data_IF_867651295036
#
_entry.id   IF_867651295036
#
_cell.length_a   1.000
_cell.length_b   1.000
_cell.length_c   1.000
_cell.angle_alpha   90.00
_cell.angle_beta   90.00
_cell.angle_gamma   90.00
#
_symmetry.space_group_name_H-M   'P 1'
#
loop_
_entity.id
_entity.type
_entity.pdbx_description
1 polymer ?
#
# COMPACT_ATOMS: atom_id res chain seq x y z
N UNK A 1 11.22 45.70 -46.93
CA UNK A 1 10.61 46.34 -46.16
C UNK A 1 10.55 45.79 -44.59
N UNK A 2 11.38 46.01 -43.37
CA UNK A 2 11.20 45.86 -42.18
C UNK A 2 9.98 46.75 -41.79
N UNK A 3 9.44 46.42 -40.62
CA UNK A 3 10.20 46.48 -39.38
C UNK A 3 9.89 45.45 -38.48
N UNK A 4 10.72 44.89 -37.51
CA UNK A 4 11.48 45.47 -36.47
C UNK A 4 10.78 45.97 -35.17
N UNK A 5 10.29 45.97 -34.05
CA UNK A 5 10.89 46.34 -32.69
C UNK A 5 10.46 44.97 -31.65
N UNK A 6 11.00 44.59 -30.78
CA UNK A 6 12.30 44.43 -29.84
C UNK A 6 11.53 45.06 -28.59
N UNK A 7 11.59 44.59 -27.45
CA UNK A 7 12.64 44.72 -26.40
C UNK A 7 12.32 43.81 -25.43
N UNK A 8 13.97 43.65 -24.95
CA UNK A 8 14.38 42.67 -24.21
C UNK A 8 14.39 42.87 -22.77
N UNK A 9 14.80 41.65 -21.68
CA UNK A 9 15.15 42.72 -20.13
C UNK A 9 16.21 41.52 -20.08
N UNK A 10 17.98 42.15 -19.80
CA UNK A 10 18.78 42.16 -19.68
C UNK A 10 19.09 41.06 -18.49
N UNK A 11 19.83 40.28 -18.09
CA UNK A 11 20.40 40.08 -16.63
C UNK A 11 21.47 40.91 -16.56
N UNK A 12 21.78 41.23 -15.52
CA UNK A 12 22.63 41.70 -14.59
C UNK A 12 23.84 40.08 -14.03
N UNK A 13 24.99 40.74 -14.17
CA UNK A 13 26.02 39.73 -13.67
C UNK A 13 26.36 39.86 -11.97
N UNK A 14 27.30 38.33 -11.53
CA UNK A 14 27.48 38.63 -10.90
C UNK A 14 28.62 39.35 -10.32
N UNK A 15 29.19 39.52 -8.78
CA UNK A 15 30.43 39.69 -8.54
C UNK A 15 31.33 38.28 -7.44
N UNK A 16 32.52 37.82 -7.74
CA UNK A 16 33.31 36.56 -7.34
C UNK A 16 33.77 37.26 -5.87
N UNK A 17 33.60 36.85 -4.64
CA UNK A 17 34.70 36.67 -3.73
C UNK A 17 34.45 35.53 -2.65
N UNK A 18 35.18 34.66 -2.13
CA UNK A 18 36.42 34.21 -2.15
C UNK A 18 36.54 32.86 -1.35
N UNK A 19 37.18 32.03 -1.38
CA UNK A 19 37.90 30.66 -0.47
C UNK A 19 38.50 31.32 1.28
N UNK A 20 38.04 30.69 1.66
CA UNK A 20 38.83 30.77 3.23
C UNK A 20 38.29 28.92 3.84
N UNK A 21 39.17 28.63 4.19
CA UNK A 21 39.53 26.91 4.50
C UNK A 21 38.92 26.69 5.82
N UNK A 22 38.95 25.40 6.22
CA UNK A 22 38.30 24.49 7.48
C UNK A 22 39.33 25.09 8.93
N UNK A 23 38.79 25.15 9.97
CA UNK A 23 39.82 24.33 10.61
C UNK A 23 38.62 24.37 12.00
N UNK A 24 39.27 23.23 12.88
CA UNK A 24 38.81 23.35 14.28
C UNK A 24 37.31 22.66 14.99
N UNK A 25 37.10 22.26 15.79
CA UNK A 25 37.57 20.94 16.58
C UNK A 25 36.91 20.43 17.20
N UNK A 26 37.29 18.87 17.47
CA UNK A 26 36.46 17.96 18.72
C UNK A 26 35.22 18.51 19.60
N UNK A 27 34.35 18.04 20.27
CA UNK A 27 34.13 17.11 21.93
C UNK A 27 33.25 16.58 21.56
N UNK A 28 33.97 15.21 21.53
CA UNK A 28 33.75 13.54 22.78
C UNK A 28 33.14 14.23 23.57
N UNK A 29 32.19 13.82 24.31
CA UNK A 29 31.38 13.79 25.73
C UNK A 29 30.85 12.28 25.67
N UNK A 30 31.14 11.45 25.96
CA UNK A 30 30.86 9.86 26.90
C UNK A 30 29.88 10.57 27.80
N UNK A 31 28.13 10.06 28.17
CA UNK A 31 28.11 9.91 29.56
C UNK A 31 27.25 8.49 29.57
N UNK A 32 27.96 7.51 29.88
CA UNK A 32 27.20 6.15 30.42
C UNK A 32 26.16 6.71 30.92
N UNK A 33 24.44 6.30 31.20
CA UNK A 33 24.39 5.74 32.37
C UNK A 33 23.40 4.26 31.66
N UNK A 34 24.05 3.11 33.11
CA UNK A 34 23.13 1.89 33.03
C UNK A 34 21.40 2.31 33.87
N UNK A 35 20.67 1.73 33.85
CA UNK A 35 19.84 0.88 34.40
C UNK A 35 19.14 -0.22 33.82
N UNK A 36 19.38 -1.48 34.14
CA UNK A 36 18.82 -2.30 34.95
C UNK A 36 17.29 -2.13 35.45
N UNK A 37 16.16 -2.72 34.50
CA UNK A 37 14.60 -2.91 35.12
C UNK A 37 14.70 -4.59 35.44
N UNK A 38 14.47 -5.01 36.85
CA UNK A 38 14.25 -6.09 36.95
C UNK A 38 12.84 -6.73 36.24
N UNK A 39 12.93 -8.02 35.99
CA UNK A 39 11.87 -8.92 36.34
C UNK A 39 11.00 -8.92 37.21
N UNK A 40 9.33 -8.89 36.61
CA UNK A 40 8.75 -8.91 38.80
C UNK A 40 7.78 -9.65 38.01
N UNK A 41 7.89 -11.48 38.33
CA UNK A 41 7.29 -12.53 38.53
C UNK A 41 6.01 -12.36 39.48
N UNK A 42 4.98 -11.87 39.37
CA UNK A 42 3.45 -12.60 40.55
C UNK A 42 2.93 -13.53 39.80
N UNK A 43 3.19 -14.85 40.16
CA UNK A 43 2.30 -16.05 40.63
C UNK A 43 0.92 -15.92 41.05
N UNK A 44 -0.29 -15.91 40.82
CA UNK A 44 -0.65 -16.44 42.02
C UNK A 44 -1.30 -18.45 41.40
N UNK A 45 -1.06 -19.49 42.04
CA UNK A 45 -1.67 -20.42 41.74
C UNK A 45 -3.26 -20.76 42.04
N UNK A 46 -3.95 -21.86 41.50
CA UNK A 46 -4.87 -23.36 42.43
C UNK A 46 -5.35 -24.05 41.09
N UNK A 47 -4.55 -25.24 40.69
CA UNK A 47 -4.63 -26.53 41.44
C UNK A 47 -6.53 -26.71 40.90
N UNK A 48 -6.19 -27.87 39.99
CA UNK A 48 -6.65 -29.19 40.36
C UNK A 48 -6.96 -30.11 39.51
N UNK A 49 -6.29 -31.45 40.31
CA UNK A 49 -6.17 -32.88 38.97
C UNK A 49 -7.11 -33.11 38.68
N UNK A 50 -6.71 -34.28 37.45
CA UNK A 50 -6.89 -35.41 37.51
C UNK A 50 -6.27 -36.12 36.11
N UNK A 51 -5.63 -37.73 36.98
CA UNK A 51 -5.26 -38.39 35.89
C UNK A 51 -6.01 -39.73 35.26
N UNK A 52 -6.05 -40.07 34.32
CA UNK A 52 -5.71 -42.02 34.20
C UNK A 52 -5.98 -42.30 32.98
N UNK A 53 -4.44 -42.67 32.00
CA UNK A 53 -4.06 -43.96 31.85
C UNK A 53 -3.59 -43.61 30.11
N UNK A 54 -3.24 -43.75 29.35
CA UNK A 54 -2.97 -45.07 28.07
C UNK A 54 -3.88 -46.10 27.51
N UNK A 55 -3.26 -45.91 26.43
CA UNK A 55 -4.02 -47.20 25.33
C UNK A 55 -3.36 -47.09 24.21
N UNK A 56 -2.32 -48.08 23.39
CA UNK A 56 -1.35 -47.87 22.41
C UNK A 56 -1.67 -48.23 21.21
N UNK A 57 -1.68 -47.70 19.96
CA UNK A 57 -2.08 -48.69 18.55
C UNK A 57 -2.01 -48.10 17.16
N UNK A 58 -0.81 -48.30 16.66
CA UNK A 58 -1.59 -47.56 15.06
C UNK A 58 -2.55 -48.23 14.44
N UNK A 59 -3.09 -46.99 13.35
CA UNK A 59 -3.17 -47.14 11.93
C UNK A 59 -3.65 -45.86 11.29
N UNK A 60 -2.72 -45.89 10.32
CA UNK A 60 -2.42 -45.18 8.92
C UNK A 60 -3.53 -44.27 8.61
N UNK A 61 -3.09 -43.32 8.07
CA UNK A 61 -3.52 -42.24 6.95
C UNK A 61 -4.63 -42.51 6.11
N UNK A 62 -5.72 -41.81 6.20
CA UNK A 62 -6.71 -41.30 4.98
C UNK A 62 -8.05 -41.00 5.78
N UNK A 63 -7.60 -39.20 6.32
CA UNK A 63 -8.82 -38.72 6.54
C UNK A 63 -8.27 -37.58 6.55
N UNK A 64 -7.75 -36.36 5.80
CA UNK A 64 -7.44 -35.21 5.80
C UNK A 64 -7.93 -34.41 4.55
N UNK A 65 -9.14 -34.50 4.78
CA UNK A 65 -10.25 -33.85 3.14
C UNK A 65 -11.73 -33.40 3.79
N UNK A 66 -11.89 -33.90 4.80
CA UNK A 66 -13.30 -33.87 5.28
C UNK A 66 -13.58 -32.96 6.39
N UNK A 67 -13.07 -31.81 6.98
CA UNK A 67 -13.29 -31.54 8.25
C UNK A 67 -13.30 -29.86 8.14
N UNK A 68 -12.58 -29.16 7.10
CA UNK A 68 -12.58 -27.95 6.65
C UNK A 68 -13.69 -26.97 6.30
N UNK A 69 -15.16 -27.37 6.62
CA UNK A 69 -16.39 -26.40 6.84
C UNK A 69 -16.46 -26.15 7.80
N UNK A 70 -16.25 -26.28 8.90
CA UNK A 70 -17.15 -26.03 10.27
C UNK A 70 -16.61 -25.32 11.46
N UNK A 71 -14.78 -24.28 10.83
CA UNK A 71 -14.08 -23.95 12.16
C UNK A 71 -13.54 -22.90 11.38
N UNK A 72 -14.42 -21.99 10.50
CA UNK A 72 -14.04 -20.64 9.95
C UNK A 72 -15.19 -19.77 10.58
N UNK A 73 -14.99 -19.37 11.82
CA UNK A 73 -15.37 -18.00 12.60
C UNK A 73 -14.60 -17.20 13.16
N UNK A 74 -13.62 -17.00 12.85
CA UNK A 74 -12.12 -16.54 12.84
C UNK A 74 -12.43 -14.25 12.71
N UNK A 75 -12.88 -14.02 14.54
CA UNK A 75 -12.90 -12.45 14.76
C UNK A 75 -11.66 -11.90 14.50
N UNK A 76 -11.20 -11.80 13.28
CA UNK A 76 -9.82 -11.04 13.37
C UNK A 76 -9.73 -9.66 14.15
N UNK A 77 -9.57 -9.72 15.51
CA UNK A 77 -9.58 -8.79 16.40
C UNK A 77 -8.12 -7.72 15.92
N UNK A 78 -7.68 -7.10 15.01
CA UNK A 78 -6.83 -5.95 14.69
C UNK A 78 -7.42 -4.64 15.42
N UNK A 79 -6.56 -5.23 16.70
CA UNK A 79 -6.30 -3.88 17.35
C UNK A 79 -5.27 -2.97 16.85
N UNK A 80 -6.15 -1.93 16.32
CA UNK A 80 -5.46 -0.82 15.77
C UNK A 80 -5.02 -0.10 16.73
N UNK A 81 -3.92 0.10 17.49
CA UNK A 81 -3.57 1.01 18.64
C UNK A 81 -3.65 2.37 17.95
N UNK A 82 -4.74 3.26 18.87
CA UNK A 82 -4.92 4.61 18.31
C UNK A 82 -4.05 5.28 19.98
N UNK A 83 -2.76 5.97 19.86
CA UNK A 83 -2.90 7.30 20.70
C UNK A 83 -3.62 7.46 21.60
N UNK A 84 -4.19 7.65 22.65
CA UNK A 84 -5.36 8.10 23.08
C UNK A 84 -5.40 9.48 23.01
N UNK A 85 -6.64 10.28 23.21
CA UNK A 85 -6.65 11.55 23.84
C UNK A 85 -7.74 12.52 22.23
N UNK A 86 -8.96 12.23 22.18
CA UNK A 86 -9.93 13.05 22.25
C UNK A 86 -10.91 12.20 22.13
N UNK A 87 -12.22 12.83 22.66
CA UNK A 87 -13.78 12.33 22.34
C UNK A 87 -14.08 11.76 21.29
N UNK A 88 -15.14 10.52 21.57
CA UNK A 88 -15.36 9.90 20.08
C UNK A 88 -16.31 10.18 18.92
N UNK A 89 -14.81 10.28 17.73
CA UNK A 89 -15.03 11.11 16.52
C UNK A 89 -15.29 11.16 15.83
N UNK A 90 -15.82 12.06 14.80
CA UNK A 90 -16.43 12.20 13.85
C UNK A 90 -15.75 10.84 12.84
N UNK A 91 -16.70 10.29 12.20
CA UNK A 91 -16.34 8.82 11.50
C UNK A 91 -15.52 8.99 10.59
N UNK A 92 -14.00 8.36 10.78
CA UNK A 92 -12.58 8.42 9.80
C UNK A 92 -13.51 8.74 8.60
N UNK A 93 -12.45 9.55 7.89
CA UNK A 93 -12.51 9.53 6.09
C UNK A 93 -10.72 8.66 5.50
N UNK A 94 -11.04 7.55 4.83
CA UNK A 94 -10.40 7.29 4.62
C UNK A 94 -9.79 7.14 3.08
N UNK A 95 -8.59 7.61 2.91
CA UNK A 95 -8.35 7.72 1.33
C UNK A 95 -7.30 6.96 1.14
N UNK A 96 -6.98 5.74 0.07
CA UNK A 96 -6.36 5.26 -0.55
C UNK A 96 -5.87 5.44 -2.12
N UNK A 97 -4.96 5.32 -2.56
CA UNK A 97 -4.24 5.75 -4.08
C UNK A 97 -3.97 4.41 -4.30
N UNK A 98 -4.14 3.80 -5.70
CA UNK A 98 -3.22 2.99 -6.00
C UNK A 98 -3.16 3.06 -7.16
N UNK A 99 -1.59 2.88 -8.15
CA UNK A 99 -1.49 3.35 -9.76
C UNK A 99 -2.11 2.09 -10.15
N UNK A 100 -2.50 2.62 -11.55
CA UNK A 100 -3.10 1.26 -12.82
C UNK A 100 -2.02 0.81 -13.11
N UNK A 101 -1.61 -0.15 -12.72
CA UNK A 101 -0.33 -1.39 -12.94
C UNK A 101 -0.33 -2.91 -13.82
N UNK A 102 -1.93 -2.64 -13.98
CA UNK A 102 -2.82 -4.00 -14.07
C UNK A 102 -3.47 -5.34 -13.29
N UNK A 103 -3.06 -6.06 -13.50
CA UNK A 103 -3.68 -6.97 -12.72
C UNK A 103 -2.33 -7.33 -11.47
N UNK A 104 -3.32 -6.87 -10.11
CA UNK A 104 -3.10 -7.06 -8.82
C UNK A 104 -2.64 -8.68 -8.41
N UNK A 105 -0.64 -8.39 -7.61
CA UNK A 105 -0.38 -9.58 -7.62
C UNK A 105 -0.73 -9.86 -6.10
N UNK A 106 -0.55 -11.28 -5.58
CA UNK A 106 0.03 -11.61 -4.21
C UNK A 106 0.43 -10.59 -3.18
N UNK A 107 1.16 -10.05 -3.53
CA UNK A 107 1.88 -9.48 -2.51
C UNK A 107 1.35 -7.87 -2.50
N UNK A 108 0.83 -7.52 -3.54
CA UNK A 108 -0.09 -6.30 -3.40
C UNK A 108 -1.20 -6.90 -2.38
N UNK A 109 -1.90 -7.74 -2.71
CA UNK A 109 -3.48 -8.37 -2.48
C UNK A 109 -2.74 -8.63 -0.49
N UNK A 110 -1.96 -9.53 -0.48
CA UNK A 110 -2.03 -9.82 0.96
C UNK A 110 -1.07 -8.22 1.92
N UNK A 111 -0.57 -7.68 1.23
CA UNK A 111 0.66 -6.41 1.63
C UNK A 111 -0.94 -4.98 1.83
N UNK A 112 -1.60 -4.87 1.10
CA UNK A 112 -2.79 -3.75 1.65
C UNK A 112 -3.71 -4.13 0.69
N UNK A 113 -4.30 -4.50 0.01
CA UNK A 113 -5.93 -4.80 -0.24
C UNK A 113 -7.06 -5.51 -0.09
N UNK A 114 -6.27 -6.29 1.28
CA UNK A 114 -6.95 -7.19 2.14
C UNK A 114 -7.20 -6.34 3.32
N UNK A 115 -6.41 -5.26 3.99
CA UNK A 115 -6.58 -4.58 4.70
C UNK A 115 -7.55 -3.44 4.81
N UNK A 116 -7.65 -2.89 2.93
CA UNK A 116 -8.45 -1.87 2.79
C UNK A 116 -10.20 -2.60 2.50
N UNK A 117 -9.96 -3.80 2.43
CA UNK A 117 -11.56 -4.47 2.57
C UNK A 117 -12.09 -5.08 4.14
N UNK A 118 -11.30 -5.10 5.16
CA UNK A 118 -11.50 -4.95 6.04
C UNK A 118 -11.53 -3.55 6.33
N UNK A 119 -11.09 -2.64 6.53
CA UNK A 119 -11.41 -1.11 6.15
C UNK A 119 -12.80 -0.50 6.44
N UNK A 120 -13.42 -0.81 4.56
CA UNK A 120 -14.69 -1.09 4.73
C UNK A 120 -15.94 -1.04 5.78
N UNK A 121 -15.44 -2.95 6.27
CA UNK A 121 -16.61 -3.49 6.97
C UNK A 121 -16.38 -3.05 8.69
N UNK A 122 -15.11 -2.16 8.77
CA UNK A 122 -15.11 -1.44 9.91
C UNK A 122 -15.67 -0.22 10.02
N UNK A 123 -16.53 0.54 9.40
CA UNK A 123 -17.75 1.74 9.32
C UNK A 123 -17.31 2.61 8.95
N UNK A 124 -16.01 2.89 9.03
CA UNK A 124 -15.46 4.40 8.16
C UNK A 124 -15.55 4.55 7.07
N UNK A 125 -15.76 5.72 6.35
CA UNK A 125 -15.67 6.13 5.48
C UNK A 125 -14.68 6.12 4.09
N UNK A 126 -14.70 5.31 3.31
CA UNK A 126 -13.55 4.50 2.32
C UNK A 126 -13.57 4.50 1.09
N UNK A 127 -12.67 5.48 0.92
CA UNK A 127 -12.20 6.02 -0.78
C UNK A 127 -10.95 5.38 -1.68
N UNK A 128 -11.37 4.67 -2.26
CA UNK A 128 -10.34 4.04 -3.38
C UNK A 128 -10.20 4.78 -4.65
N UNK A 129 -9.24 5.10 -4.68
CA UNK A 129 -8.99 5.89 -5.67
C UNK A 129 -8.09 5.21 -6.70
N UNK A 130 -8.14 5.09 -8.19
CA UNK A 130 -6.61 4.26 -9.21
C UNK A 130 -5.72 5.42 -10.57
N UNK A 131 -5.19 5.87 -9.26
CA UNK A 131 -4.55 7.41 -9.62
C UNK A 131 -3.37 7.06 -11.22
N UNK A 132 -4.53 7.27 -12.37
CA UNK A 132 -3.72 7.07 -13.49
C UNK A 132 -2.87 8.72 -13.74
N UNK A 133 -3.55 9.93 -13.29
CA UNK A 133 -2.77 11.03 -13.62
C UNK A 133 -1.18 10.44 -12.73
N UNK A 134 -1.24 10.03 -11.84
CA UNK A 134 0.10 9.73 -11.34
C UNK A 134 1.04 8.57 -12.44
N UNK A 135 0.25 8.11 -13.07
CA UNK A 135 0.78 6.80 -13.68
C UNK A 135 1.47 7.88 -14.55
N UNK A 136 1.31 8.76 -15.02
CA UNK A 136 1.89 9.41 -16.45
C UNK A 136 3.01 10.30 -16.06
N UNK A 137 3.88 10.33 -14.90
CA UNK A 137 4.69 11.24 -14.43
C UNK A 137 6.06 10.88 -15.28
N UNK A 138 6.06 9.49 -15.23
CA UNK A 138 6.91 8.71 -15.90
C UNK A 138 7.21 8.50 -17.10
N UNK A 139 7.90 7.84 -18.17
CA UNK A 139 7.00 6.84 -19.29
C UNK A 139 6.40 5.93 -18.74
N UNK A 140 5.28 5.77 -20.09
CA UNK A 140 4.15 5.01 -19.98
C UNK A 140 3.93 4.57 -21.50
N UNK A 141 2.96 3.62 -21.47
CA UNK A 141 2.70 3.31 -22.99
C UNK A 141 1.20 3.34 -22.92
N UNK A 142 0.43 4.56 -23.70
CA UNK A 142 -0.49 4.86 -23.55
C UNK A 142 -1.78 3.88 -24.24
N UNK A 143 -1.58 3.02 -25.11
CA UNK A 143 -2.12 1.82 -25.20
C UNK A 143 -2.60 0.80 -24.46
N UNK A 144 -1.70 0.75 -23.39
CA UNK A 144 -1.92 -0.07 -22.57
C UNK A 144 -2.76 0.47 -21.06
N UNK A 145 -2.37 1.67 -21.29
CA UNK A 145 -2.49 2.36 -19.94
C UNK A 145 -4.52 2.12 -19.34
N UNK A 146 -5.27 2.42 -20.35
CA UNK A 146 -6.78 1.90 -20.62
C UNK A 146 -6.86 1.02 -19.96
N UNK A 147 -6.41 -0.27 -20.17
CA UNK A 147 -6.42 -1.76 -20.07
C UNK A 147 -6.09 -1.94 -18.59
N UNK A 148 -5.08 -1.25 -18.17
CA UNK A 148 -4.30 -1.52 -17.07
C UNK A 148 -5.22 -1.08 -16.08
N UNK A 149 -6.00 0.11 -16.16
CA UNK A 149 -6.56 1.23 -15.55
C UNK A 149 -8.06 -0.13 -15.33
N UNK A 150 -8.39 -0.34 -16.27
CA UNK A 150 -9.76 -1.44 -16.20
C UNK A 150 -9.56 -2.39 -15.12
N UNK A 151 -8.16 -3.13 -15.28
CA UNK A 151 -7.97 -4.49 -14.75
C UNK A 151 -7.66 -3.93 -13.26
N UNK A 152 -7.63 -2.97 -13.14
CA UNK A 152 -6.86 -2.40 -11.24
C UNK A 152 -8.47 -2.38 -10.82
N UNK A 153 -8.91 -1.59 -11.48
CA UNK A 153 -10.62 -1.77 -10.76
C UNK A 153 -11.16 -3.32 -10.29
N UNK A 154 -10.91 -3.75 -11.66
CA UNK A 154 -11.42 -4.82 -12.05
C UNK A 154 -10.67 -6.13 -10.25
N UNK A 155 -9.41 -5.78 -10.54
CA UNK A 155 -9.20 -6.44 -9.44
C UNK A 155 -9.07 -6.62 -7.92
N UNK A 156 -9.58 -4.71 -7.81
CA UNK A 156 -10.29 -4.57 -6.53
C UNK A 156 -11.27 -4.84 -5.93
N UNK A 157 -12.26 -5.10 -6.93
CA UNK A 157 -13.57 -5.70 -6.96
C UNK A 157 -13.64 -7.00 -6.87
N UNK A 158 -12.99 -7.48 -7.44
CA UNK A 158 -12.37 -9.45 -7.58
C UNK A 158 -11.78 -9.78 -6.07
N UNK A 159 -11.20 -8.78 -5.30
CA UNK A 159 -10.53 -8.62 -3.99
C UNK A 159 -11.43 -8.74 -2.86
N UNK A 160 -12.74 -7.95 -2.86
CA UNK A 160 -13.79 -8.07 -2.13
C UNK A 160 -13.78 -6.13 -1.63
N UNK A 161 -13.38 -5.36 -2.61
CA UNK A 161 -13.67 -3.86 -2.77
C UNK A 161 -15.08 -3.95 -2.74
N UNK A 162 -15.91 -3.27 -2.03
CA UNK A 162 -17.57 -3.53 -2.28
C UNK A 162 -17.82 -1.45 -3.06
N UNK A 163 -18.01 -1.65 -4.01
CA UNK A 163 -18.35 -0.18 -4.72
C UNK A 163 -19.50 0.32 -4.53
N UNK A 164 -20.33 -0.32 -3.06
CA UNK A 164 -21.94 0.25 -2.92
C UNK A 164 -21.54 0.97 -1.24
N UNK A 165 -20.54 -0.14 -0.67
CA UNK A 165 -20.14 0.66 0.68
C UNK A 165 -18.42 1.34 0.60
N UNK A 166 -17.88 1.37 -0.41
CA UNK A 166 -16.60 2.37 -0.16
C UNK A 166 -16.81 2.97 -1.80
N UNK A 167 -16.23 4.15 -1.56
CA UNK A 167 -16.20 4.93 -3.39
C UNK A 167 -14.98 4.58 -3.79
N UNK A 168 -14.96 4.06 -4.57
CA UNK A 168 -14.08 3.37 -5.82
C UNK A 168 -14.03 3.88 -7.13
N UNK A 169 -13.14 4.99 -7.68
CA UNK A 169 -13.25 5.17 -9.03
C UNK A 169 -11.65 5.54 -9.40
N UNK A 170 -11.86 6.16 -10.32
CA UNK A 170 -10.54 6.68 -11.24
C UNK A 170 -10.20 8.25 -11.49
N UNK A 171 -8.72 7.99 -10.97
CA UNK A 171 -8.43 9.70 -10.77
C UNK A 171 -8.96 10.98 -11.91
N UNK A 172 -8.92 10.75 -13.02
CA UNK A 172 -9.25 11.18 -14.45
C UNK A 172 -10.06 11.75 -14.40
N UNK A 173 -11.20 10.71 -14.01
CA UNK A 173 -12.91 11.40 -14.06
C UNK A 173 -13.51 12.18 -13.38
N UNK A 174 -12.90 12.97 -12.26
CA UNK A 174 -12.71 13.64 -11.53
C UNK A 174 -11.75 15.10 -11.60
N UNK A 175 -12.38 16.09 -12.25
CA UNK A 175 -11.75 16.80 -12.50
C UNK A 175 -11.08 18.06 -11.08
N UNK A 176 -11.88 17.79 -10.20
CA UNK A 176 -11.30 18.19 -9.13
C UNK A 176 -10.12 18.12 -8.61
N UNK A 177 -9.44 17.03 -8.63
CA UNK A 177 -8.10 16.62 -8.21
C UNK A 177 -7.23 17.57 -9.10
N UNK A 178 -7.37 17.81 -10.61
CA UNK A 178 -6.50 18.89 -11.10
C UNK A 178 -6.32 20.45 -11.20
N UNK A 179 -7.53 20.55 -10.41
CA UNK A 179 -7.96 21.72 -9.82
C UNK A 179 -7.53 22.23 -8.55
N UNK A 180 -7.49 21.13 -7.68
CA UNK A 180 -7.08 21.62 -6.70
C UNK A 180 -5.63 21.72 -6.31
N UNK A 181 -5.22 20.72 -7.46
CA UNK A 181 -3.49 20.55 -7.37
C UNK A 181 -3.09 21.88 -8.17
N UNK A 182 -3.25 22.44 -8.05
CA UNK A 182 -3.02 23.96 -9.25
C UNK A 182 -3.27 24.65 -7.91
N UNK A 183 -3.81 24.84 -6.96
CA UNK A 183 -4.23 25.92 -5.84
C UNK A 183 -3.01 25.62 -5.08
N UNK A 184 -3.17 24.36 -4.77
CA UNK A 184 -2.12 23.71 -3.73
C UNK A 184 -0.90 23.81 -3.89
N UNK A 185 -0.29 23.93 -5.75
CA UNK A 185 1.02 24.03 -6.51
C UNK A 185 1.45 25.74 -6.13
N UNK A 186 0.96 26.84 -6.00
CA UNK A 186 0.71 27.59 -5.57
C UNK A 186 1.06 28.19 -3.86
N UNK A 187 0.83 27.21 -3.21
CA UNK A 187 1.33 26.66 -2.00
C UNK A 187 2.68 26.48 -1.55
N UNK A 188 3.52 25.87 -2.22
CA UNK A 188 4.40 25.44 -2.20
C UNK A 188 5.49 25.62 -2.68
N UNK A 189 6.72 25.72 -2.46
CA UNK A 189 8.08 25.99 -2.78
C UNK A 189 8.71 24.83 -3.46
N UNK A 190 9.46 25.17 -4.70
CA UNK A 190 10.40 24.26 -5.05
C UNK A 190 11.47 23.27 -4.09
N UNK A 191 12.52 24.47 -3.20
CA UNK A 191 13.13 23.94 -1.94
C UNK A 191 12.23 22.85 -1.34
N UNK A 192 10.98 22.88 -0.96
CA UNK A 192 10.16 21.48 -0.31
C UNK A 192 10.27 20.55 -1.04
N UNK A 193 9.96 20.90 -2.49
CA UNK A 193 9.72 19.33 -3.12
C UNK A 193 11.09 18.49 -3.32
N UNK A 194 11.95 19.74 -3.52
CA UNK A 194 13.49 18.98 -3.74
C UNK A 194 14.19 18.07 -3.20
N UNK A 195 13.74 18.53 -1.65
CA UNK A 195 14.35 17.60 -0.48
C UNK A 195 13.38 16.17 -0.24
N UNK A 196 12.38 16.17 -1.27
CA UNK A 196 11.35 14.47 -1.09
C UNK A 196 12.88 13.46 -0.97
N UNK A 197 12.56 12.33 -0.14
CA UNK A 197 13.70 11.10 -0.83
C UNK A 197 13.29 10.34 -2.11
N UNK A 198 12.00 10.30 -2.57
CA UNK A 198 11.36 9.81 -3.97
C UNK A 198 11.72 10.78 -4.86
N UNK A 199 11.60 11.84 -5.18
CA UNK A 199 12.55 12.92 -5.90
C UNK A 199 13.46 12.48 -6.61
N UNK A 200 14.67 12.51 -5.36
CA UNK A 200 15.59 12.50 -5.24
C UNK A 200 16.13 10.94 -5.91
N UNK A 201 15.53 10.11 -5.63
CA UNK A 201 15.85 8.52 -5.81
C UNK A 201 15.57 8.42 -7.76
N UNK A 202 14.34 8.31 -7.59
CA UNK A 202 13.53 8.61 -8.84
C UNK A 202 14.21 9.42 -10.15
N UNK A 203 15.12 10.60 -9.71
CA UNK A 203 15.61 11.50 -10.95
C UNK A 203 17.13 10.99 -11.11
N UNK A 204 17.82 10.36 -10.31
CA UNK A 204 18.48 9.38 -10.48
C UNK A 204 19.11 8.85 -11.24
N UNK A 205 18.37 8.38 -11.84
CA UNK A 205 18.04 7.14 -13.18
C UNK A 205 17.97 8.08 -14.56
N UNK A 206 17.45 9.28 -14.59
CA UNK A 206 16.94 9.87 -15.30
C UNK A 206 17.87 11.13 -16.22
N UNK A 207 18.19 10.95 -17.14
CA UNK A 207 18.62 12.00 -18.03
C UNK A 207 18.01 13.13 -18.04
N UNK A 208 16.72 13.34 -18.03
CA UNK A 208 15.75 14.86 -18.20
C UNK A 208 14.77 14.20 -17.05
N UNK A 209 14.58 14.90 -16.13
CA UNK A 209 13.51 14.17 -15.56
C UNK A 209 12.17 15.00 -15.37
N UNK A 210 11.24 14.69 -15.40
CA UNK A 210 9.85 15.13 -15.80
C UNK A 210 9.89 16.18 -14.77
N UNK A 211 8.73 17.15 -15.32
CA UNK A 211 8.03 18.29 -14.18
C UNK A 211 7.11 17.65 -13.13
N UNK A 212 6.24 17.21 -13.60
CA UNK A 212 5.56 15.66 -13.21
C UNK A 212 5.78 14.64 -12.11
N UNK A 213 7.11 14.42 -12.63
CA UNK A 213 7.75 13.55 -11.52
C UNK A 213 8.22 14.57 -10.38
N UNK A 214 8.43 15.82 -10.08
CA UNK A 214 8.67 16.87 -9.01
C UNK A 214 7.68 17.23 -8.74
N UNK A 215 6.39 17.27 -9.04
CA UNK A 215 5.46 18.19 -8.76
C UNK A 215 3.89 16.89 -8.39
N UNK A 216 4.30 15.89 -8.41
CA UNK A 216 3.39 14.61 -8.18
C UNK A 216 2.82 14.73 -6.75
N UNK A 217 3.49 14.97 -5.54
CA UNK A 217 3.35 14.90 -4.20
C UNK A 217 2.65 16.03 -3.52
N UNK A 218 2.43 16.76 -4.70
CA UNK A 218 0.90 17.93 -4.55
C UNK A 218 -0.59 17.37 -5.10
N UNK A 219 -0.05 17.16 -6.21
CA UNK A 219 -1.18 16.22 -6.68
C UNK A 219 -1.81 15.10 -5.93
N UNK A 220 -0.46 14.70 -5.03
CA UNK A 220 -1.03 13.69 -4.12
C UNK A 220 -1.92 14.11 -2.79
N UNK A 221 -1.35 15.38 -2.54
CA UNK A 221 -2.06 16.07 -1.59
C UNK A 221 -3.13 16.75 -1.59
N UNK A 222 -3.45 17.09 -3.25
CA UNK A 222 -5.03 17.43 -3.56
C UNK A 222 -6.09 15.86 -3.13
N UNK A 223 -5.36 15.08 -3.81
CA UNK A 223 -6.40 13.63 -4.18
C UNK A 223 -6.89 13.33 -2.03
N UNK A 224 -5.76 13.43 -0.86
CA UNK A 224 -5.95 13.49 -0.04
C UNK A 224 -7.37 14.38 0.32
N UNK A 225 -6.54 15.94 0.28
CA UNK A 225 -7.57 16.75 1.17
C UNK A 225 -8.91 17.16 0.30
N UNK A 226 -9.29 17.16 -1.25
CA UNK A 226 -10.22 17.34 -1.88
C UNK A 226 -11.35 16.24 -1.01
N UNK A 227 -11.32 14.88 -0.16
CA UNK A 227 -12.21 15.11 0.43
C UNK A 227 -12.24 14.61 1.93
N UNK A 228 -11.36 15.68 1.90
CA UNK A 228 -10.60 16.15 3.95
C UNK A 228 -10.14 14.23 4.55
N UNK A 229 -9.82 13.84 3.68
CA UNK A 229 -9.41 12.62 4.66
C UNK A 229 -8.52 12.65 5.64
N UNK A 230 -8.71 12.24 6.48
CA UNK A 230 -8.46 11.98 8.12
C UNK A 230 -7.32 10.78 8.01
N UNK A 231 -6.98 9.94 7.55
CA UNK A 231 -6.32 9.13 7.66
C UNK A 231 -6.26 8.74 5.86
N UNK A 232 -4.87 8.10 5.43
CA UNK A 232 -4.27 7.32 4.75
C UNK A 232 -3.45 6.16 4.62
N UNK A 233 -3.95 4.68 3.78
CA UNK A 233 -3.32 4.08 4.50
C UNK A 233 -1.73 4.11 3.33
N UNK A 234 -0.63 3.90 4.17
CA UNK A 234 0.01 3.68 3.43
C UNK A 234 1.83 3.25 3.79
N UNK A 235 2.75 2.65 2.68
CA UNK A 235 3.77 2.81 3.09
C UNK A 235 4.67 3.40 4.09
N UNK A 236 6.16 2.96 4.43
CA UNK A 236 6.80 3.40 5.61
C UNK A 236 7.33 4.61 4.25
N UNK A 237 7.43 4.36 2.99
CA UNK A 237 7.87 5.26 2.13
C UNK A 237 7.19 6.40 1.58
N UNK A 238 5.95 6.17 1.82
CA UNK A 238 5.12 7.40 1.44
C UNK A 238 4.83 8.55 2.33
N UNK A 239 5.35 8.15 4.26
CA UNK A 239 5.06 8.65 5.29
C UNK A 239 5.12 10.77 4.70
N UNK A 240 6.50 10.58 4.44
CA UNK A 240 7.15 11.89 4.13
C UNK A 240 6.18 13.05 3.02
N UNK A 241 5.08 11.92 1.76
CA UNK A 241 4.31 12.97 1.44
C UNK A 241 3.07 13.31 2.02
N UNK A 242 2.46 12.46 2.69
CA UNK A 242 1.49 12.48 3.89
C UNK A 242 1.88 13.70 4.75
N UNK A 243 3.04 14.11 4.94
CA UNK A 243 3.51 15.25 5.87
C UNK A 243 3.67 16.24 4.86
N UNK A 244 3.72 16.06 3.74
CA UNK A 244 3.78 17.26 3.03
C UNK A 244 2.03 17.58 2.74
N UNK A 245 1.31 16.80 2.44
CA UNK A 245 -0.55 17.24 2.88
C UNK A 245 -0.80 17.74 4.30
N UNK A 246 -0.37 17.55 4.99
CA UNK A 246 -0.79 17.70 6.09
C UNK A 246 -0.23 18.87 6.46
N UNK A 247 0.79 19.27 5.94
CA UNK A 247 1.54 20.78 5.82
C UNK A 247 1.04 21.68 4.99
N UNK A 248 0.32 21.34 3.72
CA UNK A 248 -0.09 22.01 2.61
C UNK A 248 -1.54 22.51 3.14
N UNK A 249 -2.44 21.73 3.60
CA UNK A 249 -3.56 22.08 4.44
C UNK A 249 -3.74 23.09 5.51
N UNK A 250 -2.49 22.71 6.37
CA UNK A 250 -1.75 23.52 7.39
C UNK A 250 -2.26 25.25 6.79
N UNK A 251 -1.38 25.19 5.90
CA UNK A 251 -0.81 26.67 5.23
C UNK A 251 -2.37 27.32 4.31
N UNK A 252 -2.87 26.11 3.92
CA UNK A 252 -4.07 27.01 3.65
C UNK A 252 -5.27 27.33 4.27
N UNK A 253 -5.35 26.62 5.59
CA UNK A 253 -6.00 26.33 6.29
C UNK A 253 -6.13 28.17 7.52
N UNK A 254 -4.63 28.56 7.92
CA UNK A 254 -4.11 29.54 8.24
C UNK A 254 -3.92 30.67 7.61
N UNK A 255 -4.36 30.61 6.19
CA UNK A 255 -3.91 31.79 4.59
C UNK A 255 -5.28 31.90 4.66
N UNK A 256 -6.68 31.08 4.48
CA UNK A 256 -7.82 30.94 4.04
C UNK A 256 -8.88 30.91 4.86
N UNK A 257 -8.80 30.55 6.23
CA UNK A 257 -9.90 30.07 6.97
C UNK A 257 -9.17 27.92 7.09
N UNK A 258 -10.47 27.67 8.41
CA UNK A 258 -10.41 26.18 8.61
C UNK A 258 -11.38 25.60 7.54
N UNK A 259 -10.61 25.07 6.11
CA UNK A 259 -10.91 23.44 5.42
C UNK A 259 -10.55 22.64 5.51
N UNK A 260 -9.70 22.11 5.33
CA UNK A 260 -8.78 21.04 5.40
C UNK A 260 -8.49 20.41 6.61
N UNK A 261 -9.04 18.91 6.73
CA UNK A 261 -8.28 18.08 7.77
C UNK A 261 -6.82 18.22 7.53
N UNK A 262 -6.39 17.63 9.14
CA UNK A 262 -5.24 17.45 8.89
C UNK A 262 -4.72 15.94 8.87
N UNK A 263 -4.36 15.10 7.31
CA UNK A 263 -4.18 13.90 7.23
C UNK A 263 -2.91 13.09 8.12
N UNK A 264 -3.28 11.84 8.52
CA UNK A 264 -2.49 11.04 9.33
C UNK A 264 -2.21 9.99 8.51
N UNK A 265 -0.57 9.06 8.82
CA UNK A 265 -0.43 8.34 8.12
C UNK A 265 -1.11 6.67 8.75
N UNK A 266 -1.74 6.05 8.34
CA UNK A 266 -2.03 4.38 8.75
C UNK A 266 -0.68 3.85 8.30
N UNK A 267 0.17 3.19 8.87
CA UNK A 267 0.98 1.86 9.04
C UNK A 267 0.48 0.77 9.35
N UNK A 268 0.19 0.21 8.59
CA UNK A 268 0.04 -1.30 8.27
C UNK A 268 1.33 -1.80 8.73
N UNK A 269 1.51 -2.09 10.60
CA UNK A 269 2.44 -3.22 10.68
C UNK A 269 2.13 -4.84 10.79
N UNK A 270 1.80 -4.92 9.31
CA UNK A 270 1.73 -6.49 9.20
C UNK A 270 3.25 -7.96 8.72
N UNK A 271 3.32 -8.60 8.81
CA UNK A 271 4.42 -9.58 7.47
C UNK A 271 3.78 -9.66 6.45
N UNK A 272 2.58 -9.38 6.22
CA UNK A 272 2.39 -9.32 4.80
C UNK A 272 3.02 -8.02 3.95
N UNK A 273 3.26 -7.16 4.62
CA UNK A 273 3.93 -5.78 3.92
C UNK A 273 5.56 -6.27 3.37
N UNK A 274 5.52 -7.54 3.55
CA UNK A 274 6.85 -7.87 3.26
C UNK A 274 7.00 -9.26 2.33
N UNK A 275 5.99 -9.47 1.60
CA UNK A 275 5.72 -10.72 0.92
C UNK A 275 7.08 -10.51 -0.23
N UNK A 276 8.08 -11.45 -0.43
CA UNK A 276 8.87 -11.39 -1.49
C UNK A 276 9.07 -12.16 -2.38
N UNK A 277 9.92 -12.03 -3.42
CA UNK A 277 9.86 -12.67 -4.75
C UNK A 277 9.73 -13.97 -4.44
N UNK A 278 9.31 -14.91 -5.72
CA UNK A 278 9.59 -16.47 -5.14
C UNK A 278 11.11 -17.01 -6.24
N UNK A 279 11.70 -15.69 -6.29
CA UNK A 279 12.76 -15.63 -7.59
C UNK A 279 13.85 -15.32 -6.75
N UNK A 280 13.72 -14.06 -6.28
CA UNK A 280 14.91 -13.44 -5.64
C UNK A 280 14.31 -13.11 -4.12
N UNK A 281 14.73 -14.46 -3.08
CA UNK A 281 14.02 -13.72 -1.68
C UNK A 281 14.34 -12.35 -0.75
N UNK A 282 15.40 -12.08 -1.57
CA UNK A 282 16.08 -10.44 -0.96
C UNK A 282 14.85 -9.78 -1.59
N UNK A 283 14.61 -9.38 -2.64
CA UNK A 283 13.63 -8.68 -3.08
C UNK A 283 11.92 -9.08 -2.73
N UNK A 284 11.43 -7.71 -2.55
CA UNK A 284 10.23 -7.57 -2.80
C UNK A 284 9.60 -7.82 -3.95
N UNK A 285 8.49 -8.76 -4.23
CA UNK A 285 7.55 -8.84 -4.73
C UNK A 285 7.32 -7.89 -5.72
N UNK A 286 7.26 -7.98 -7.24
CA UNK A 286 7.32 -6.85 -7.47
C UNK A 286 6.87 -6.78 -9.25
N UNK A 287 5.85 -6.28 -9.85
CA UNK A 287 5.23 -6.36 -11.55
C UNK A 287 6.58 -6.01 -12.37
N UNK A 288 7.40 -5.06 -12.08
CA UNK A 288 8.43 -4.56 -12.46
C UNK A 288 9.13 -5.59 -13.14
N UNK A 289 9.35 -7.00 -12.17
CA UNK A 289 10.52 -8.08 -11.89
C UNK A 289 10.48 -9.09 -13.22
N UNK A 290 11.93 -8.97 -13.78
CA UNK A 290 11.79 -9.61 -15.37
C UNK A 290 11.41 -11.01 -15.31
N UNK A 291 11.14 -11.73 -14.17
CA UNK A 291 11.72 -13.25 -14.43
C UNK A 291 9.43 -13.44 -13.84
N UNK A 292 8.76 -13.50 -14.76
CA UNK A 292 7.10 -13.48 -13.91
C UNK A 292 6.94 -15.23 -13.31
N UNK A 293 7.70 -15.56 -13.23
CA UNK A 293 7.93 -16.37 -11.80
C UNK A 293 8.44 -16.09 -10.49
N UNK A 294 8.78 -14.92 -10.51
CA UNK A 294 8.98 -14.46 -9.19
C UNK A 294 7.78 -14.00 -8.39
N UNK A 295 6.69 -13.57 -8.77
CA UNK A 295 5.88 -13.12 -8.60
C UNK A 295 3.97 -13.83 -9.03
N UNK A 296 2.81 -14.33 -8.29
CA UNK A 296 1.48 -14.87 -8.48
C UNK A 296 0.85 -13.98 -8.71
N UNK A 297 0.72 -13.80 -10.01
CA UNK A 297 -0.56 -12.66 -10.31
C UNK A 297 -2.47 -13.44 -10.51
N UNK A 298 -3.28 -12.59 -9.64
CA UNK A 298 -4.27 -12.77 -9.36
C UNK A 298 -4.77 -14.30 -10.26
N UNK A 299 -4.51 -13.63 -11.58
CA UNK A 299 -5.30 -14.47 -12.85
C UNK A 299 -4.51 -15.55 -13.38
N UNK A 300 -3.03 -16.25 -12.37
CA UNK A 300 -3.03 -17.20 -12.75
C UNK A 300 -3.90 -18.40 -12.44
N UNK A 301 -3.99 -19.01 -13.13
CA UNK A 301 -4.30 -20.67 -13.37
C UNK A 301 -3.89 -21.94 -11.93
N UNK A 302 -4.63 -22.39 -11.25
CA UNK A 302 -4.26 -23.29 -10.14
C UNK A 302 -2.74 -23.93 -10.85
N UNK A 303 -2.81 -24.42 -12.00
CA UNK A 303 -1.16 -25.14 -12.68
C UNK A 303 -0.23 -24.31 -12.73
N UNK A 304 -0.32 -23.06 -13.28
CA UNK A 304 0.43 -21.85 -13.06
C UNK A 304 1.47 -21.79 -11.82
N UNK A 305 -0.01 -21.48 -10.62
CA UNK A 305 0.46 -21.10 -9.00
C UNK A 305 1.61 -22.40 -8.96
N UNK A 306 0.78 -23.54 -8.91
CA UNK A 306 1.90 -24.68 -8.60
C UNK A 306 3.07 -24.89 -8.82
N UNK A 307 3.09 -24.34 -11.09
CA UNK A 307 4.51 -23.86 -11.70
C UNK A 307 5.53 -23.31 -10.50
N UNK A 308 4.87 -22.23 -10.23
CA UNK A 308 5.89 -21.14 -9.79
C UNK A 308 6.36 -21.49 -8.52
N UNK A 309 5.26 -22.16 -7.92
CA UNK A 309 5.83 -22.53 -6.39
C UNK A 309 6.66 -23.59 -6.16
N UNK A 310 6.54 -24.94 -7.32
CA UNK A 310 7.23 -25.93 -7.09
C UNK A 310 8.91 -25.29 -7.90
N UNK A 311 9.10 -24.50 -8.54
CA UNK A 311 10.08 -23.31 -8.89
C UNK A 311 10.67 -22.21 -7.88
N UNK A 312 10.05 -22.10 -6.80
CA UNK A 312 10.77 -21.28 -5.60
C UNK A 312 12.49 -21.45 -5.28
N UNK A 313 12.53 -20.02 -5.15
CA UNK A 313 14.09 -20.54 -4.69
C UNK A 313 14.05 -21.07 -3.32
N UNK A 314 14.95 -21.54 -2.86
CA UNK A 314 14.98 -22.32 -1.03
C UNK A 314 16.36 -22.80 -0.75
N UNK A 315 17.00 -23.18 0.03
CA UNK A 315 17.98 -23.62 0.38
C UNK A 315 17.93 -24.93 0.21
N UNK A 316 19.18 -25.91 0.81
CA UNK A 316 19.18 -27.33 0.49
C UNK A 316 18.80 -28.39 1.88
N UNK A 317 17.85 -27.49 2.53
CA UNK A 317 17.85 -28.17 4.50
C UNK A 317 16.59 -28.65 3.97
N UNK A 318 15.88 -29.76 4.48
CA UNK A 318 14.97 -30.55 4.31
C UNK A 318 14.11 -29.85 5.39
N UNK A 319 13.91 -29.67 6.28
CA UNK A 319 13.51 -28.89 7.22
C UNK A 319 12.59 -27.87 7.19
N UNK A 320 11.15 -27.74 7.71
CA UNK A 320 10.76 -25.98 7.39
C UNK A 320 10.53 -25.05 8.61
N UNK A 321 11.18 -24.01 8.45
CA UNK A 321 11.28 -23.39 9.82
C UNK A 321 11.43 -21.94 9.38
N UNK A 322 11.11 -21.33 10.28
CA UNK A 322 11.03 -19.74 10.14
C UNK A 322 12.43 -18.98 10.58
N UNK A 323 13.23 -18.80 9.48
CA UNK A 323 14.34 -17.73 9.68
C UNK A 323 14.60 -17.19 8.55
N UNK A 324 14.35 -15.67 8.31
CA UNK A 324 14.78 -14.88 7.92
C UNK A 324 16.11 -14.23 6.68
N UNK A 325 16.66 -14.59 8.13
CA UNK A 325 18.21 -14.67 7.51
C UNK A 325 19.10 -15.16 6.92
N UNK A 326 19.11 -16.60 7.48
CA UNK A 326 19.44 -17.29 6.80
C UNK A 326 18.80 -18.22 5.91
N UNK A 327 17.87 -18.16 5.86
CA UNK A 327 16.77 -19.32 5.02
C UNK A 327 15.42 -18.10 4.29
N UNK A 328 15.88 -17.05 3.63
CA UNK A 328 14.69 -15.88 3.07
C UNK A 328 13.73 -16.77 2.18
N UNK A 329 14.30 -17.35 1.67
CA UNK A 329 13.15 -18.56 0.49
C UNK A 329 12.20 -19.27 1.65
N UNK A 330 12.25 -20.17 2.43
CA UNK A 330 11.65 -20.65 2.94
C UNK A 330 10.75 -19.85 3.80
N UNK A 331 11.67 -19.34 4.51
CA UNK A 331 10.98 -17.99 5.62
C UNK A 331 9.39 -16.95 4.94
N UNK A 332 10.20 -17.02 3.73
CA UNK A 332 9.08 -16.05 2.29
C UNK A 332 8.06 -17.32 2.68
N UNK A 333 7.90 -18.34 2.08
CA UNK A 333 6.54 -19.84 1.68
C UNK A 333 5.91 -19.90 3.29
N UNK A 334 6.62 -19.88 4.40
CA UNK A 334 6.06 -19.54 5.63
C UNK A 334 5.30 -18.35 6.31
N UNK A 335 5.46 -17.18 5.51
CA UNK A 335 4.96 -15.98 5.94
C UNK A 335 4.08 -16.17 5.00
N UNK A 336 4.12 -16.68 3.32
CA UNK A 336 2.51 -16.67 2.47
C UNK A 336 1.38 -17.64 3.06
N UNK A 337 1.74 -18.82 3.16
CA UNK A 337 1.48 -19.89 4.00
C UNK A 337 0.44 -19.35 5.44
N UNK A 338 1.12 -18.33 6.14
CA UNK A 338 0.72 -17.98 7.59
C UNK A 338 -0.37 -16.92 7.37
N UNK A 339 -0.09 -15.65 6.38
CA UNK A 339 -0.68 -15.41 5.91
C UNK A 339 -2.00 -15.27 4.87
N UNK A 340 -2.34 -16.43 4.33
CA UNK A 340 -3.03 -17.11 4.02
C UNK A 340 -4.24 -18.51 4.55
N UNK A 341 -4.20 -18.93 5.30
CA UNK A 341 -4.16 -19.29 6.13
C UNK A 341 -4.88 -18.97 7.50
N UNK A 342 -4.06 -17.99 8.30
CA UNK A 342 -4.16 -17.35 9.60
C UNK A 342 -3.55 -18.19 10.77
N UNK A 343 -2.29 -19.20 10.43
CA UNK A 343 -1.50 -20.10 11.12
C UNK A 343 -0.43 -19.53 11.86
N UNK A 344 -0.29 -19.48 12.54
CA UNK A 344 1.13 -19.20 13.57
C UNK A 344 2.22 -19.98 12.51
N UNK A 345 3.54 -19.10 12.80
CA UNK A 345 4.68 -19.94 12.23
C UNK A 345 5.11 -21.09 12.73
N UNK A 346 4.44 -21.44 14.51
CA UNK A 346 4.72 -22.27 15.22
C UNK A 346 4.08 -23.57 14.41
N UNK A 347 2.72 -23.41 14.36
CA UNK A 347 1.86 -24.65 13.82
C UNK A 347 2.10 -25.05 12.43
N UNK A 348 2.37 -23.87 11.54
CA UNK A 348 3.22 -24.28 10.08
C UNK A 348 4.33 -25.21 10.31
N UNK A 349 5.38 -24.93 11.37
CA UNK A 349 6.26 -25.73 11.75
C UNK A 349 5.87 -27.13 12.16
N UNK A 350 5.34 -27.07 13.13
CA UNK A 350 5.10 -28.41 13.51
C UNK A 350 4.14 -29.46 12.81
N UNK A 351 2.91 -28.55 11.91
CA UNK A 351 2.67 -29.32 10.76
C UNK A 351 3.10 -30.19 9.57
N UNK A 352 4.18 -28.87 9.34
CA UNK A 352 5.42 -29.81 8.26
C UNK A 352 6.35 -30.31 8.70
N UNK A 353 6.35 -30.91 9.71
CA UNK A 353 6.89 -32.17 10.49
C UNK A 353 7.58 -33.37 9.46
N UNK A 354 8.36 -33.74 9.27
CA UNK A 354 8.78 -34.37 8.04
C UNK A 354 8.52 -34.54 6.91
N UNK A 355 7.92 -33.40 6.44
CA UNK A 355 7.83 -32.96 5.04
C UNK A 355 9.25 -32.57 4.61
N UNK A 356 9.46 -32.85 3.01
CA UNK A 356 10.69 -31.89 2.65
C UNK A 356 10.27 -30.32 2.19
N UNK A 357 11.02 -29.38 1.87
CA UNK A 357 11.04 -28.47 1.47
C UNK A 357 10.22 -28.47 -0.07
N UNK A 358 10.31 -28.89 -0.70
CA UNK A 358 10.01 -29.92 -2.11
C UNK A 358 8.43 -29.80 -1.94
N UNK A 359 8.11 -30.88 -0.91
CA UNK A 359 6.74 -31.05 -0.49
C UNK A 359 5.88 -29.99 0.16
N UNK A 360 6.59 -29.38 0.99
CA UNK A 360 6.08 -27.86 1.50
C UNK A 360 5.20 -26.68 0.50
N UNK A 361 6.16 -26.28 -0.83
CA UNK A 361 6.52 -25.36 -1.51
C UNK A 361 4.84 -25.89 -2.09
N UNK A 362 4.21 -27.23 -2.12
CA UNK A 362 3.40 -27.49 -3.24
C UNK A 362 1.62 -27.80 -2.01
N UNK A 363 2.18 -27.31 -0.26
CA UNK A 363 1.10 -26.93 0.42
C UNK A 363 0.77 -26.13 0.12
N UNK A 364 2.09 -25.19 0.52
CA UNK A 364 1.83 -23.62 0.54
C UNK A 364 0.62 -23.11 -1.26
N UNK A 365 1.14 -23.85 -1.97
CA UNK A 365 0.62 -23.87 -3.28
C UNK A 365 -0.84 -24.06 -3.36
N UNK A 366 -1.35 -25.11 -3.06
CA UNK A 366 -2.23 -25.36 -2.53
C UNK A 366 -3.24 -24.55 -1.96
N UNK A 367 -2.89 -24.06 -0.61
CA UNK A 367 -3.31 -22.96 0.45
C UNK A 367 -4.00 -21.68 -0.60
N UNK A 368 -2.43 -21.22 -1.61
CA UNK A 368 -2.48 -20.08 -2.11
C UNK A 368 -3.77 -19.63 -3.53
N UNK A 369 -3.45 -21.32 -4.43
CA UNK A 369 -5.08 -21.74 -4.89
C UNK A 369 -6.15 -21.73 -4.07
N UNK A 370 -6.51 -22.24 -3.11
CA UNK A 370 -7.89 -22.13 -2.82
C UNK A 370 -8.63 -20.44 -2.24
N UNK A 371 -7.53 -19.75 -1.75
CA UNK A 371 -7.72 -18.76 -1.56
C UNK A 371 -8.17 -17.69 -2.76
N UNK A 372 -7.07 -17.94 -3.67
CA UNK A 372 -7.19 -17.04 -5.20
C UNK A 372 -8.10 -17.80 -6.25
N UNK A 373 -8.99 -18.81 -6.14
CA UNK A 373 -9.61 -19.17 -7.42
C UNK A 373 -11.01 -18.35 -7.12
N UNK A 374 -11.82 -18.22 -6.09
CA UNK A 374 -12.86 -17.29 -5.91
C UNK A 374 -12.76 -16.05 -6.62
N UNK A 375 -11.38 -15.52 -6.10
CA UNK A 375 -10.76 -14.23 -7.06
C UNK A 375 -10.83 -14.04 -7.99
N UNK A 376 -10.38 -15.13 -8.91
CA UNK A 376 -9.75 -15.12 -10.06
C UNK A 376 -10.97 -15.82 -11.07
N UNK A 377 -12.03 -15.99 -10.22
CA UNK A 377 -13.22 -16.33 -11.25
C UNK A 377 -14.03 -14.65 -11.06
N UNK A 378 -13.97 -14.00 -10.49
CA UNK A 378 -15.02 -12.87 -10.38
C UNK A 378 -14.02 -11.83 -11.24
N UNK A 379 -12.28 -11.90 -11.08
CA UNK A 379 -11.71 -10.84 -11.53
C UNK A 379 -11.96 -11.23 -13.57
N UNK A 380 -11.93 -12.47 -13.48
CA UNK A 380 -11.89 -13.11 -14.90
C UNK A 380 -13.42 -12.55 -15.39
N UNK A 381 -14.54 -13.02 -14.85
CA UNK A 381 -15.64 -12.44 -15.17
C UNK A 381 -15.90 -10.93 -15.74
N UNK A 382 -14.86 -10.15 -14.46
CA UNK A 382 -15.10 -8.54 -14.67
C UNK A 382 -14.77 -8.68 -15.71
N UNK A 383 -13.01 -9.14 -16.22
CA UNK A 383 -12.70 -8.72 -16.82
C UNK A 383 -13.36 -8.88 -18.77
N UNK A 384 -13.98 -9.99 -18.58
CA UNK A 384 -14.81 -10.22 -19.93
C UNK A 384 -15.88 -9.29 -19.60
N UNK A 385 -16.55 -8.29 -18.99
CA UNK A 385 -17.47 -7.19 -19.59
C UNK A 385 -16.75 -6.18 -19.30
N UNK A 386 -16.05 -5.31 -20.38
CA UNK A 386 -15.73 -3.86 -20.12
C UNK A 386 -16.61 -2.86 -20.03
N UNK A 387 -17.83 -3.03 -20.63
CA UNK A 387 -18.75 -2.67 -20.33
C UNK A 387 -19.52 -1.87 -18.85
N UNK A 388 -19.67 -2.55 -18.30
CA UNK A 388 -20.19 -3.41 -16.45
C UNK A 388 -18.84 -2.88 -15.88
N UNK A 389 -17.73 -2.67 -16.23
CA UNK A 389 -16.45 -2.09 -15.88
C UNK A 389 -16.42 -0.45 -15.70
N UNK A 390 -16.75 0.17 -17.22
CA UNK A 390 -16.96 1.17 -17.10
C UNK A 390 -18.12 2.04 -16.61
N UNK A 391 -19.61 1.17 -16.77
CA UNK A 391 -19.98 2.07 -15.76
C UNK A 391 -20.17 1.74 -14.23
N UNK A 392 -19.51 1.27 -13.81
CA UNK A 392 -18.58 0.69 -12.27
C UNK A 392 -17.94 1.85 -12.27
N UNK A 393 -16.93 2.63 -13.17
CA UNK A 393 -15.96 3.65 -12.34
C UNK A 393 -16.56 5.10 -12.93
N UNK A 394 -17.60 4.71 -13.35
CA UNK A 394 -19.02 6.43 -14.42
C UNK A 394 -19.45 6.57 -12.75
N UNK A 395 -20.18 5.61 -12.16
CA UNK A 395 -20.61 5.56 -10.77
C UNK A 395 -19.89 5.75 -9.62
N UNK A 396 -18.47 5.20 -9.68
CA UNK A 396 -17.80 5.68 -8.72
C UNK A 396 -17.05 7.13 -8.85
N UNK A 397 -17.01 7.64 -10.31
CA UNK A 397 -16.72 9.21 -10.72
C UNK A 397 -17.69 10.21 -9.56
N UNK A 398 -19.21 9.50 -9.97
CA UNK A 398 -20.16 10.23 -9.31
C UNK A 398 -20.45 10.42 -8.01
N UNK A 399 -19.98 9.51 -7.54
CA UNK A 399 -20.05 9.27 -5.80
C UNK A 399 -18.91 10.13 -5.27
N UNK A 400 -17.59 10.15 -5.98
CA UNK A 400 -16.61 10.71 -5.83
C UNK A 400 -16.61 12.69 -5.86
N UNK A 401 -17.47 12.73 -7.11
CA UNK A 401 -17.63 14.27 -7.19
C UNK A 401 -18.90 15.00 -6.34
N UNK A 402 -19.68 14.16 -5.81
CA UNK A 402 -20.77 14.35 -4.82
C UNK A 402 -19.86 14.53 -3.71
N UNK A 403 -18.72 14.51 -3.34
CA UNK A 403 -18.16 14.87 -1.83
C UNK A 403 -16.87 15.44 -2.38
N UNK A 404 -15.95 15.60 -3.38
CA UNK A 404 -15.37 16.68 -3.91
C UNK A 404 -15.54 18.06 -4.81
N UNK A 405 -16.92 18.06 -5.02
CA UNK A 405 -17.49 19.70 -5.60
C UNK A 405 -17.75 20.34 -4.23
N UNK A 406 -18.01 20.15 -2.48
CA UNK A 406 -18.55 20.99 -1.77
C UNK A 406 -16.70 21.38 -1.63
N UNK A 407 -16.01 20.63 -1.55
CA UNK A 407 -14.77 20.95 -1.23
C UNK A 407 -14.15 22.00 -1.92
N UNK A 408 -13.97 21.23 -3.15
CA UNK A 408 -13.91 22.71 -4.41
C UNK A 408 -14.34 23.61 -4.79
N UNK A 409 -15.77 23.95 -3.98
CA UNK A 409 -16.73 25.39 -3.95
C UNK A 409 -15.92 26.21 -3.04
N UNK A 410 -15.43 25.57 -2.10
CA UNK A 410 -15.41 26.14 -0.71
C UNK A 410 -13.46 26.62 -0.95
N UNK A 411 -12.96 25.71 -1.68
CA UNK A 411 -11.80 26.00 -2.03
C UNK A 411 -11.90 27.41 -2.71
N UNK A 412 -12.47 27.42 -3.96
CA UNK A 412 -12.18 28.51 -4.88
C UNK A 412 -12.67 29.82 -4.52
N UNK A 413 -14.36 29.74 -3.24
CA UNK A 413 -14.43 31.06 -2.70
C UNK A 413 -13.36 31.74 -1.76
N UNK A 414 -12.81 30.93 -0.98
CA UNK A 414 -11.53 30.87 -0.17
C UNK A 414 -10.38 31.82 -0.64
N UNK A 415 -10.05 31.17 -2.36
CA UNK A 415 -9.11 31.52 -2.60
C UNK A 415 -9.32 32.92 -3.68
N UNK A 416 -10.84 33.38 -3.81
CA UNK A 416 -11.38 34.49 -5.13
C UNK A 416 -11.20 33.64 -6.22
N UNK A 417 -11.35 32.80 -6.50
CA UNK A 417 -12.09 31.98 -7.87
C UNK A 417 -13.94 32.12 -8.47
N UNK A 418 -13.23 32.58 -9.69
CA UNK A 418 -15.14 33.03 -10.04
C UNK A 418 -15.95 31.71 -9.15
N UNK A 419 -17.14 31.92 -8.94
CA UNK A 419 -18.10 30.81 -8.74
C UNK A 419 -18.12 29.93 -9.87
N UNK A 420 -19.16 28.69 -9.84
CA UNK A 420 -19.94 27.87 -10.69
C UNK A 420 -21.31 28.69 -11.00
N UNK A 421 -21.49 29.05 -12.72
CA UNK A 421 -22.48 29.69 -12.59
C UNK A 421 -23.33 28.59 -13.01
#
# INVERSE_FOLDING_TARGET
MRPQLLVGWTHPALPHLSTTACTASSLARTTTNSSLFKTTTTGSAVASLCSLREGQGLQKGLGVVSKWQEKCHIHTDVRLRSEEGTTHPSRRIIFSGIQPTGVVHLGNYLGAVRQWVELQKGGDDVIFCVVDQHAITLAYDHTTLPAATRATVASLIACGVDPDTAVLYQQSRVPEHAELNWVLTCLTTMARLTHLPQYKEKSQSLREVPLGLYAYPVLQAADILLYRATHVPVGEDQRQHIQLAAHLARVFNNRYGETFTLPRSLVADTAAARIRSLRHPDKKMSKSEANPRGRIDLTDTPDIIRGKFKKAVTDFTSAVYYDPENRPGVSNLMAIHSEVTGQSFEDITEASSGLTTAQYKLVVADAVIELLNPIRLKLDALLADPAQLTALMDRGAERARERAVPTWQEVKRKVGLAPES
#
